data_IF_368838238232
#
_entry.id   IF_368838238232
#
_cell.length_a   1.000
_cell.length_b   1.000
_cell.length_c   1.000
_cell.angle_alpha   90.00
_cell.angle_beta   90.00
_cell.angle_gamma   90.00
#
_symmetry.space_group_name_H-M   'P 1'
#
loop_
_entity.id
_entity.type
_entity.pdbx_description
1 polymer ?
#
# COMPACT_ATOMS: atom_id res chain seq x y z
N UNK A 1 35.48 25.26 -12.31
CA UNK A 1 36.03 24.05 -11.87
C UNK A 1 36.38 24.55 -9.97
N UNK A 2 35.31 24.65 -9.40
CA UNK A 2 35.23 24.47 -7.71
C UNK A 2 35.09 23.28 -7.15
N UNK A 3 36.08 23.08 -6.87
CA UNK A 3 36.19 21.29 -6.00
C UNK A 3 35.50 21.75 -4.87
N UNK A 4 34.32 20.73 -4.79
CA UNK A 4 33.48 20.97 -3.34
C UNK A 4 33.93 19.36 -3.02
N UNK A 5 34.69 18.54 -3.17
CA UNK A 5 35.20 17.16 -3.04
C UNK A 5 35.42 16.62 -1.23
N UNK A 6 35.63 18.19 -0.40
CA UNK A 6 35.79 17.82 1.01
C UNK A 6 34.55 18.56 2.15
N UNK A 7 33.94 17.56 2.27
CA UNK A 7 32.75 17.57 3.72
C UNK A 7 31.91 16.25 3.55
N UNK A 8 32.19 15.27 3.55
CA UNK A 8 31.68 13.93 3.71
C UNK A 8 31.88 13.64 5.20
N UNK A 9 31.93 14.51 5.99
CA UNK A 9 31.54 14.17 7.83
C UNK A 9 30.69 15.34 8.41
N UNK A 10 29.93 16.02 7.77
CA UNK A 10 29.15 16.90 8.58
C UNK A 10 27.60 16.17 8.54
N UNK A 11 27.13 16.95 9.85
CA UNK A 11 25.22 16.70 9.95
C UNK A 11 24.66 16.75 8.60
N UNK A 12 23.87 15.78 8.32
CA UNK A 12 22.70 16.68 6.95
C UNK A 12 22.69 18.00 7.18
N UNK A 13 23.10 19.01 6.08
CA UNK A 13 22.79 20.28 5.47
C UNK A 13 21.22 19.97 5.58
N UNK A 14 20.52 20.45 6.65
CA UNK A 14 18.99 20.93 6.76
C UNK A 14 18.69 21.38 5.66
N UNK A 15 17.41 21.29 4.84
CA UNK A 15 17.42 22.20 3.29
C UNK A 15 16.53 20.91 2.35
N UNK A 16 16.34 21.67 0.93
CA UNK A 16 15.56 20.63 0.20
C UNK A 16 16.74 21.05 -1.30
N UNK A 17 16.73 20.03 -2.22
CA UNK A 17 17.74 19.91 -3.17
C UNK A 17 17.56 19.60 -4.59
N UNK A 18 17.46 19.42 -5.76
CA UNK A 18 17.39 18.97 -6.97
C UNK A 18 18.54 18.01 -7.45
N UNK A 19 18.02 17.20 -7.26
CA UNK A 19 20.11 16.59 -7.90
C UNK A 19 19.74 16.38 -9.24
N UNK A 20 20.11 16.80 -10.04
CA UNK A 20 20.47 16.27 -11.75
C UNK A 20 21.10 15.82 -12.11
N UNK A 21 20.83 15.62 -13.69
CA UNK A 21 21.13 14.41 -14.47
C UNK A 21 22.84 14.62 -14.52
N UNK A 22 23.80 15.06 -13.96
CA UNK A 22 24.93 15.47 -13.53
C UNK A 22 25.66 15.25 -12.25
N UNK A 23 24.11 14.94 -11.25
CA UNK A 23 24.20 14.36 -10.45
C UNK A 23 25.23 15.67 -8.70
N UNK A 24 24.58 16.84 -9.82
CA UNK A 24 24.60 18.18 -9.37
C UNK A 24 23.50 18.81 -8.42
N UNK A 25 23.75 19.53 -6.84
CA UNK A 25 22.51 19.86 -6.43
C UNK A 25 22.21 21.41 -6.30
N UNK A 26 20.78 21.20 -6.68
CA UNK A 26 20.35 22.62 -6.74
C UNK A 26 19.66 22.67 -6.19
N UNK A 27 19.87 24.15 -5.14
CA UNK A 27 18.65 24.13 -4.04
C UNK A 27 16.77 24.24 -4.36
N UNK A 28 16.50 23.63 -3.99
CA UNK A 28 14.69 23.89 -4.02
C UNK A 28 13.68 24.82 -3.90
N UNK A 29 14.61 25.99 -2.98
CA UNK A 29 13.97 26.96 -2.23
C UNK A 29 13.07 28.45 -3.15
N UNK A 30 13.51 27.78 -4.66
CA UNK A 30 12.71 29.05 -5.59
C UNK A 30 11.73 28.41 -6.51
N UNK A 31 11.51 27.12 -6.18
CA UNK A 31 10.35 26.16 -7.31
C UNK A 31 9.39 25.82 -6.57
N UNK A 32 8.63 26.31 -7.74
CA UNK A 32 6.72 26.08 -6.89
C UNK A 32 6.91 24.62 -7.20
N UNK A 33 6.22 23.82 -6.15
CA UNK A 33 5.82 22.65 -6.10
C UNK A 33 5.00 22.18 -7.17
N UNK A 34 3.72 23.04 -7.85
CA UNK A 34 3.28 22.45 -9.19
C UNK A 34 4.25 21.93 -10.34
N UNK A 35 5.55 22.43 -10.41
CA UNK A 35 6.74 21.98 -11.56
C UNK A 35 7.32 20.57 -10.71
N UNK A 36 7.06 20.00 -9.78
CA UNK A 36 7.71 18.57 -9.53
C UNK A 36 8.11 17.65 -10.23
N UNK A 37 6.56 17.80 -10.99
CA UNK A 37 6.15 16.24 -12.11
C UNK A 37 7.12 16.61 -13.10
N UNK A 38 7.29 17.99 -13.34
CA UNK A 38 8.54 18.26 -14.47
C UNK A 38 9.68 18.13 -14.43
N UNK A 39 10.27 18.19 -13.39
CA UNK A 39 11.38 17.96 -12.72
C UNK A 39 11.93 16.73 -12.54
N UNK A 40 10.90 15.84 -12.06
CA UNK A 40 10.91 14.15 -11.99
C UNK A 40 11.03 13.81 -13.38
N UNK A 41 10.30 13.66 -14.19
CA UNK A 41 9.43 13.05 -15.40
C UNK A 41 10.05 13.51 -16.57
N UNK A 42 10.39 14.89 -16.75
CA UNK A 42 10.52 15.12 -17.52
C UNK A 42 12.29 15.65 -17.33
N UNK A 43 13.04 16.02 -16.59
CA UNK A 43 14.58 16.22 -16.43
C UNK A 43 15.09 14.82 -15.59
N UNK A 44 14.43 13.99 -15.48
CA UNK A 44 15.00 12.79 -14.73
C UNK A 44 15.57 13.45 -13.63
N UNK A 45 15.20 14.06 -13.12
CA UNK A 45 15.96 14.71 -11.08
C UNK A 45 15.25 14.17 -10.30
N UNK A 46 16.45 14.06 -8.99
CA UNK A 46 15.38 13.77 -7.75
C UNK A 46 15.37 14.33 -6.73
N UNK A 47 14.20 14.76 -6.39
CA UNK A 47 14.08 15.46 -5.19
C UNK A 47 14.37 15.32 -3.67
N UNK A 48 15.35 15.40 -3.05
CA UNK A 48 15.99 15.45 -1.91
C UNK A 48 15.75 16.22 -0.36
N UNK A 49 15.14 15.91 -0.24
CA UNK A 49 14.71 16.81 1.49
C UNK A 49 15.66 16.34 2.99
N UNK A 50 16.32 17.36 3.39
CA UNK A 50 16.66 16.66 4.99
C UNK A 50 16.35 17.90 5.87
N UNK A 51 15.60 17.25 6.93
CA UNK A 51 15.02 17.60 8.21
C UNK A 51 15.99 16.99 9.22
N UNK A 52 15.67 17.69 10.47
CA UNK A 52 16.98 17.01 11.37
C UNK A 52 16.24 15.38 11.79
N UNK A 53 15.15 15.31 11.52
CA UNK A 53 14.39 13.88 11.91
C UNK A 53 14.36 12.93 10.82
N UNK A 54 14.86 12.89 9.44
CA UNK A 54 13.92 12.21 8.19
C UNK A 54 14.47 12.66 7.21
N UNK A 55 15.25 11.37 6.14
CA UNK A 55 15.64 12.10 5.06
C UNK A 55 14.61 11.71 4.21
N UNK A 56 13.85 12.92 3.10
CA UNK A 56 13.15 12.39 2.05
C UNK A 56 13.39 12.69 0.84
N UNK A 57 13.45 11.29 -0.13
CA UNK A 57 13.95 11.30 -1.49
C UNK A 57 12.45 11.15 -2.43
N UNK A 58 12.62 11.61 -3.17
CA UNK A 58 11.64 11.72 -4.54
C UNK A 58 12.01 11.38 -5.51
N UNK A 59 11.79 10.40 -6.88
CA UNK A 59 12.04 10.35 -7.77
C UNK A 59 10.97 9.30 -8.85
N UNK A 60 11.05 9.71 -10.32
CA UNK A 60 10.31 8.55 -10.91
C UNK A 60 10.83 7.61 -11.30
N UNK A 61 10.94 6.43 -10.97
CA UNK A 61 11.67 5.14 -11.60
C UNK A 61 11.56 4.91 -13.26
N UNK A 62 10.98 5.64 -13.86
CA UNK A 62 11.07 5.30 -15.92
C UNK A 62 11.84 6.37 -15.94
N UNK A 63 11.48 7.11 -15.51
CA UNK A 63 12.53 8.69 -16.52
C UNK A 63 13.76 8.95 -15.94
N UNK A 64 13.73 9.03 -14.39
CA UNK A 64 15.02 8.98 -13.38
C UNK A 64 16.47 8.83 -14.25
N UNK A 65 17.32 9.99 -14.24
CA UNK A 65 18.81 10.07 -14.59
C UNK A 65 19.81 8.82 -13.97
N UNK A 66 20.15 7.99 -14.16
CA UNK A 66 21.59 6.79 -13.39
C UNK A 66 21.98 7.82 -12.63
N UNK A 67 22.84 9.04 -12.90
CA UNK A 67 23.47 9.51 -12.47
C UNK A 67 23.01 10.07 -10.89
N UNK A 68 21.91 10.98 -11.26
CA UNK A 68 21.28 11.64 -10.42
C UNK A 68 20.82 11.09 -9.08
N UNK A 69 20.38 9.13 -9.18
CA UNK A 69 20.22 8.48 -8.22
C UNK A 69 21.56 7.76 -7.88
N UNK A 70 22.45 7.82 -8.43
CA UNK A 70 23.66 7.77 -7.94
C UNK A 70 24.20 8.54 -7.15
N UNK A 71 24.15 9.69 -7.41
CA UNK A 71 24.45 10.51 -6.73
C UNK A 71 23.90 10.54 -5.08
N UNK A 72 22.38 10.38 -5.15
CA UNK A 72 21.78 10.12 -3.78
C UNK A 72 22.01 8.74 -3.23
N UNK A 73 22.25 8.09 -3.58
CA UNK A 73 23.21 6.45 -3.15
C UNK A 73 24.40 6.78 -2.25
N UNK A 74 25.38 7.62 -3.47
CA UNK A 74 26.39 8.10 -2.80
C UNK A 74 26.66 8.65 -1.28
N UNK A 75 25.73 10.18 -1.76
CA UNK A 75 25.45 10.60 -0.61
C UNK A 75 24.19 9.73 0.80
N UNK A 76 23.88 8.85 0.63
CA UNK A 76 23.47 8.47 1.86
C UNK A 76 24.41 7.15 2.46
N UNK A 77 25.09 6.47 1.36
CA UNK A 77 26.49 6.11 2.34
C UNK A 77 26.93 6.64 2.96
N UNK A 78 27.62 7.83 2.45
CA UNK A 78 28.36 8.61 3.38
C UNK A 78 28.04 9.73 4.38
N UNK A 79 26.43 9.75 4.60
CA UNK A 79 25.87 10.30 5.43
C UNK A 79 26.05 9.61 7.14
N UNK A 80 26.19 10.68 8.21
CA UNK A 80 26.65 10.14 9.28
C UNK A 80 24.92 9.85 10.28
N UNK A 81 24.12 10.96 9.81
CA UNK A 81 23.11 11.10 10.72
C UNK A 81 22.27 9.73 10.27
N UNK A 82 22.18 9.20 11.47
CA UNK A 82 21.16 7.92 11.87
C UNK A 82 19.93 8.27 11.80
N UNK A 83 19.39 8.57 11.05
CA UNK A 83 17.86 9.40 10.46
C UNK A 83 16.99 8.34 9.63
N UNK A 84 15.67 8.23 9.95
CA UNK A 84 14.91 7.07 8.93
C UNK A 84 15.04 8.03 7.65
N UNK A 85 15.14 7.02 6.56
CA UNK A 85 14.61 7.51 4.80
C UNK A 85 13.33 6.82 4.74
N UNK A 86 12.75 8.15 3.89
CA UNK A 86 11.54 7.95 3.55
C UNK A 86 11.48 8.09 1.92
N UNK A 87 11.36 6.61 1.19
CA UNK A 87 11.61 6.73 -0.23
C UNK A 87 10.06 6.94 -0.95
N UNK A 88 9.75 8.01 -1.64
CA UNK A 88 8.67 8.35 -2.60
C UNK A 88 9.04 8.26 -4.14
N UNK A 89 8.45 7.22 -4.65
CA UNK A 89 8.82 7.21 -6.06
C UNK A 89 7.72 6.77 -6.71
N UNK A 90 7.32 6.92 -7.95
CA UNK A 90 6.70 6.73 -8.96
C UNK A 90 7.13 5.25 -9.95
N UNK A 91 6.13 4.26 -9.67
CA UNK A 91 6.58 3.56 -10.72
C UNK A 91 5.12 3.20 -11.22
N UNK A 92 4.73 3.52 -11.99
CA UNK A 92 3.37 3.31 -12.78
C UNK A 92 2.32 4.37 -11.90
N UNK A 93 2.11 4.14 -10.33
CA UNK A 93 1.75 5.04 -9.56
C UNK A 93 2.97 5.89 -8.32
N UNK A 94 2.18 6.34 -7.95
CA UNK A 94 3.06 6.93 -6.36
C UNK A 94 3.29 5.86 -5.27
N UNK A 95 4.47 5.29 -4.89
CA UNK A 95 4.78 4.51 -3.51
C UNK A 95 4.99 5.31 -2.27
N UNK A 96 4.79 5.29 -1.85
CA UNK A 96 5.71 5.49 -0.33
C UNK A 96 6.24 4.37 0.78
N UNK A 97 7.60 4.50 1.23
CA UNK A 97 8.30 3.22 1.72
C UNK A 97 8.93 4.02 2.96
N UNK A 98 8.70 4.04 4.06
CA UNK A 98 9.94 4.07 5.31
C UNK A 98 10.71 3.19 6.02
N UNK A 99 11.92 3.55 6.01
CA UNK A 99 13.22 3.19 5.99
C UNK A 99 13.58 3.19 7.74
N UNK A 100 13.88 2.63 8.62
CA UNK A 100 14.85 2.54 9.75
C UNK A 100 16.25 3.02 9.73
N UNK A 101 16.94 2.50 8.89
CA UNK A 101 18.26 2.48 8.19
C UNK A 101 18.41 2.66 7.11
N UNK A 102 19.45 3.57 6.73
CA UNK A 102 20.13 3.78 5.44
C UNK A 102 20.27 2.95 4.25
N UNK A 103 20.50 1.34 4.88
CA UNK A 103 21.05 0.53 4.38
C UNK A 103 20.48 0.39 3.34
N UNK A 104 18.90 -0.09 4.58
CA UNK A 104 17.65 -0.85 3.57
C UNK A 104 16.89 0.32 2.57
N UNK A 105 17.39 1.56 2.54
CA UNK A 105 16.70 2.38 1.67
C UNK A 105 17.56 2.28 0.26
N UNK A 106 18.53 1.81 0.70
CA UNK A 106 20.11 2.13 -0.41
C UNK A 106 19.71 0.76 -1.14
N UNK A 107 19.64 -0.39 -0.75
CA UNK A 107 18.98 -1.58 -1.33
C UNK A 107 17.67 -1.49 -2.15
N UNK A 108 17.26 -0.78 -1.02
CA UNK A 108 15.13 -0.53 -2.47
C UNK A 108 15.60 0.33 -3.51
N UNK A 109 16.36 1.59 -3.06
CA UNK A 109 16.76 2.00 -4.13
C UNK A 109 17.49 1.44 -5.52
N UNK A 110 18.31 0.46 -5.41
CA UNK A 110 18.45 -0.48 -6.40
C UNK A 110 18.08 -1.24 -6.44
N UNK A 111 16.92 -2.25 -5.94
CA UNK A 111 16.37 -3.00 -6.71
C UNK A 111 14.72 -2.13 -7.13
N UNK A 112 14.41 -1.22 -7.14
CA UNK A 112 13.02 0.09 -7.54
C UNK A 112 13.84 -0.03 -9.03
N UNK A 113 15.28 0.54 -9.25
CA UNK A 113 15.54 0.45 -10.62
C UNK A 113 16.11 -0.52 -10.93
N UNK A 114 16.68 -1.71 -10.66
CA UNK A 114 16.38 -2.44 -11.38
C UNK A 114 15.30 -3.21 -12.35
N UNK A 115 13.95 -2.27 -11.76
CA UNK A 115 13.14 -3.15 -12.05
C UNK A 115 12.53 -2.15 -13.41
N UNK A 116 13.34 -0.94 -13.37
CA UNK A 116 12.70 0.61 -14.10
C UNK A 116 11.69 0.29 -15.84
N UNK A 117 12.36 -0.83 -16.23
CA UNK A 117 12.27 -1.65 -17.67
C UNK A 117 10.76 -2.51 -17.60
N UNK A 118 10.04 -2.98 -16.45
CA UNK A 118 9.50 -4.05 -16.58
C UNK A 118 8.31 -3.47 -16.57
N UNK A 119 7.30 -4.15 -17.09
CA UNK A 119 5.92 -3.04 -17.69
C UNK A 119 5.34 -4.25 -16.65
N UNK A 120 4.23 -3.39 -16.13
CA UNK A 120 3.11 -4.22 -15.49
C UNK A 120 2.03 -4.98 -16.58
N UNK A 121 2.46 -6.36 -15.94
CA UNK A 121 0.99 -7.06 -16.85
C UNK A 121 -0.62 -6.58 -16.06
N UNK A 122 -0.35 -7.02 -14.72
CA UNK A 122 -1.34 -6.97 -13.85
C UNK A 122 -1.37 -5.63 -12.86
N UNK A 123 -2.48 -4.70 -12.64
CA UNK A 123 -2.27 -3.63 -11.71
C UNK A 123 -2.76 -4.38 -10.37
N UNK A 124 -3.23 -5.47 -9.94
CA UNK A 124 -3.37 -5.98 -8.76
C UNK A 124 -1.85 -7.58 -8.55
N UNK A 125 -1.81 -7.37 -7.26
CA UNK A 125 -0.75 -8.70 -6.92
C UNK A 125 -1.56 -8.78 -5.48
N UNK A 126 -1.72 -10.27 -5.35
CA UNK A 126 -2.20 -11.11 -4.20
C UNK A 126 -0.95 -11.40 -3.76
N UNK A 127 -0.34 -11.82 -2.24
CA UNK A 127 0.94 -12.63 -1.87
C UNK A 127 -0.26 -13.54 -0.55
N UNK A 128 -0.40 -14.95 -1.00
CA UNK A 128 -1.11 -15.65 0.63
C UNK A 128 0.01 -15.58 1.06
N UNK A 129 -0.33 -15.78 2.21
CA UNK A 129 0.47 -16.17 3.83
C UNK A 129 0.09 -17.20 4.40
N UNK A 130 0.41 -18.14 4.72
CA UNK A 130 0.13 -19.44 6.21
C UNK A 130 -0.16 -18.90 7.05
N UNK A 131 -1.04 -19.10 7.98
CA UNK A 131 -1.74 -18.87 9.32
C UNK A 131 -0.29 -18.86 10.61
N UNK A 132 0.61 -19.83 10.23
CA UNK A 132 1.87 -19.82 10.89
C UNK A 132 2.48 -17.84 10.81
N UNK A 133 2.33 -17.51 9.77
CA UNK A 133 2.95 -15.97 10.02
C UNK A 133 1.54 -14.92 10.55
N UNK A 134 0.79 -15.22 11.10
CA UNK A 134 -0.23 -14.16 11.89
C UNK A 134 0.25 -13.89 13.19
N UNK A 135 1.34 -14.28 13.45
CA UNK A 135 1.79 -13.18 14.80
C UNK A 135 3.19 -11.73 14.52
N UNK A 136 3.10 -12.07 12.86
CA UNK A 136 3.88 -10.97 12.38
C UNK A 136 2.82 -9.98 11.23
N UNK A 137 1.57 -10.55 11.72
CA UNK A 137 0.79 -9.59 10.73
C UNK A 137 -0.14 -8.30 11.90
N UNK A 138 -0.45 -7.24 11.20
CA UNK A 138 -0.86 -6.02 12.54
C UNK A 138 -1.73 -6.30 13.25
N UNK A 139 -1.41 -6.02 14.64
CA UNK A 139 -2.37 -5.89 15.83
C UNK A 139 -3.60 -5.96 15.62
N UNK A 140 -4.29 -5.22 13.91
CA UNK A 140 -5.40 -5.47 13.92
C UNK A 140 -5.98 -7.00 13.48
N UNK A 141 -4.83 -7.60 12.45
CA UNK A 141 -5.45 -8.48 11.93
C UNK A 141 -5.15 -9.92 12.75
N UNK A 142 -4.09 -9.99 13.83
CA UNK A 142 -4.14 -10.64 14.56
C UNK A 142 -5.36 -10.82 15.95
N UNK A 143 -5.99 -9.74 16.36
CA UNK A 143 -6.91 -9.41 16.76
C UNK A 143 -7.98 -10.30 16.49
N UNK A 144 -8.21 -10.09 14.94
CA UNK A 144 -9.24 -10.28 14.40
C UNK A 144 -9.46 -11.76 14.32
N UNK A 145 -8.22 -12.31 13.69
CA UNK A 145 -8.13 -13.72 14.00
C UNK A 145 -8.20 -14.58 15.10
N UNK A 146 -8.06 -13.98 16.40
CA UNK A 146 -8.01 -14.46 17.83
C UNK A 146 -9.53 -14.32 18.08
N UNK A 147 -10.11 -13.08 17.77
CA UNK A 147 -11.48 -13.20 18.11
C UNK A 147 -12.23 -14.34 17.16
N UNK A 148 -12.41 -14.68 15.85
CA UNK A 148 -12.65 -15.42 15.09
C UNK A 148 -12.16 -17.04 15.33
N UNK A 149 -11.26 -17.26 15.99
CA UNK A 149 -10.74 -18.76 16.39
C UNK A 149 -11.56 -18.86 17.51
N UNK A 150 -11.50 -17.88 18.73
CA UNK A 150 -12.46 -17.82 19.80
C UNK A 150 -14.12 -18.32 19.40
N UNK A 151 -14.44 -17.85 18.43
CA UNK A 151 -15.78 -17.76 18.22
C UNK A 151 -15.94 -19.16 17.22
N UNK A 152 -15.25 -20.09 16.51
CA UNK A 152 -15.16 -21.03 15.95
C UNK A 152 -16.29 -20.64 14.81
N UNK A 153 -16.11 -18.81 14.14
CA UNK A 153 -17.00 -18.92 12.50
C UNK A 153 -18.38 -18.52 13.34
N UNK A 154 -18.65 -18.33 14.78
CA UNK A 154 -20.00 -17.86 15.28
C UNK A 154 -20.08 -16.91 16.11
N UNK A 155 -19.83 -15.49 15.55
CA UNK A 155 -19.64 -13.93 16.19
C UNK A 155 -20.69 -14.07 17.36
N UNK A 156 -22.25 -14.46 17.15
CA UNK A 156 -23.19 -14.39 17.93
C UNK A 156 -22.60 -14.88 19.58
N UNK A 157 -21.41 -15.82 19.79
CA UNK A 157 -21.22 -15.90 20.78
C UNK A 157 -20.11 -14.83 21.69
N UNK A 158 -19.29 -13.93 20.84
CA UNK A 158 -18.49 -12.93 20.84
C UNK A 158 -19.19 -11.51 21.90
N UNK A 159 -18.53 -11.30 22.88
CA UNK A 159 -19.13 -10.87 23.87
C UNK A 159 -19.49 -9.14 22.84
N UNK A 160 -20.23 -8.11 23.28
CA UNK A 160 -20.70 -6.91 21.90
C UNK A 160 -19.89 -6.21 21.77
N UNK A 161 -18.87 -5.99 23.20
CA UNK A 161 -17.61 -4.94 23.54
C UNK A 161 -16.59 -5.46 22.51
N UNK A 162 -16.55 -6.62 21.96
CA UNK A 162 -15.45 -7.14 21.34
C UNK A 162 -15.72 -7.03 19.84
N UNK A 163 -17.05 -7.20 19.42
CA UNK A 163 -17.50 -7.10 17.94
C UNK A 163 -17.72 -4.69 17.60
N UNK A 164 -18.14 -4.86 18.72
CA UNK A 164 -17.80 -3.05 18.35
C UNK A 164 -16.74 -2.75 17.89
N UNK A 165 -15.18 -2.82 18.32
CA UNK A 165 -14.22 -2.59 18.29
C UNK A 165 -13.98 -3.23 17.12
N UNK A 166 -14.48 -3.87 16.17
CA UNK A 166 -13.80 -5.12 15.29
C UNK A 166 -14.46 -4.54 13.99
N UNK A 167 -16.09 -4.59 14.04
CA UNK A 167 -16.68 -3.48 13.37
C UNK A 167 -16.34 -2.68 12.39
N UNK A 168 -16.33 -1.08 12.49
CA UNK A 168 -15.21 -0.52 12.33
C UNK A 168 -14.29 -0.70 11.24
N UNK A 169 -13.94 -1.69 11.31
CA UNK A 169 -12.64 -1.82 10.27
C UNK A 169 -13.15 -3.48 8.90
N UNK A 170 -14.13 -3.66 8.93
CA UNK A 170 -14.78 -5.08 8.35
C UNK A 170 -15.72 -4.18 7.38
N UNK A 171 -15.51 -5.41 6.56
CA UNK A 171 -16.62 -5.71 5.07
C UNK A 171 -16.88 -7.08 5.14
N UNK A 172 -18.19 -6.36 5.55
CA UNK A 172 -19.12 -8.31 5.76
C UNK A 172 -19.86 -8.28 4.07
N UNK A 173 -19.58 -9.81 3.34
CA UNK A 173 -20.04 -10.20 2.50
C UNK A 173 -21.27 -11.60 3.09
N UNK A 174 -22.63 -11.06 2.52
CA UNK A 174 -23.36 -12.06 2.32
C UNK A 174 -23.34 -12.92 0.84
N UNK A 175 -23.52 -14.22 0.59
CA UNK A 175 -24.10 -14.95 -0.24
C UNK A 175 -25.37 -14.71 -0.61
N UNK A 176 -25.77 -13.71 -1.63
CA UNK A 176 -27.13 -13.89 -2.38
C UNK A 176 -27.38 -14.89 -3.48
N UNK A 177 -28.45 -16.21 -2.54
CA UNK A 177 -28.33 -17.26 -2.68
C UNK A 177 -29.39 -17.45 -4.33
N UNK A 178 -29.72 -15.89 -4.68
CA UNK A 178 -30.70 -15.93 -5.78
C UNK A 178 -29.88 -15.73 -7.31
N UNK A 179 -28.79 -14.79 -6.84
CA UNK A 179 -27.52 -14.94 -7.86
C UNK A 179 -26.30 -15.39 -8.02
N UNK A 180 -26.10 -16.21 -6.82
CA UNK A 180 -25.29 -16.81 -6.85
C UNK A 180 -23.45 -15.73 -6.29
N UNK A 181 -24.06 -14.64 -6.22
CA UNK A 181 -22.95 -13.36 -5.75
C UNK A 181 -22.61 -12.88 -4.25
N UNK A 182 -21.83 -12.23 -4.37
CA UNK A 182 -21.32 -11.88 -2.69
C UNK A 182 -21.99 -10.35 -2.92
N UNK A 183 -22.66 -10.09 -2.21
CA UNK A 183 -23.06 -8.35 -2.02
C UNK A 183 -22.70 -7.97 -0.03
N UNK A 184 -22.18 -6.23 -0.55
CA UNK A 184 -22.07 -5.91 0.62
C UNK A 184 -23.06 -5.72 1.91
N UNK A 185 -23.00 -6.19 3.29
CA UNK A 185 -24.25 -6.82 3.74
C UNK A 185 -23.67 -5.58 4.69
N UNK A 186 -22.09 -5.44 5.37
CA UNK A 186 -21.98 -4.23 5.82
C UNK A 186 -20.34 -3.84 5.46
N UNK A 187 -20.16 -2.11 6.04
CA UNK A 187 -19.10 -1.81 5.20
C UNK A 187 -18.83 -0.81 6.22
N UNK A 188 -17.95 -0.94 6.90
CA UNK A 188 -17.31 -0.44 8.10
C UNK A 188 -16.25 0.74 7.73
N UNK A 189 -16.90 1.85 8.82
CA UNK A 189 -15.94 3.14 8.60
C UNK A 189 -14.57 3.37 8.64
N UNK A 190 -13.96 2.99 9.01
CA UNK A 190 -12.50 2.33 9.14
C UNK A 190 -11.70 1.49 8.02
N UNK A 191 -12.80 0.95 7.03
CA UNK A 191 -12.24 0.28 6.11
C UNK A 191 -11.86 1.15 4.30
N UNK A 192 -10.39 -0.13 4.25
CA UNK A 192 -9.87 1.00 3.24
C UNK A 192 -10.69 1.71 1.77
N UNK A 193 -11.59 0.91 1.78
CA UNK A 193 -12.58 1.70 0.70
C UNK A 193 -13.11 2.40 1.37
N UNK A 194 -13.95 2.39 2.59
CA UNK A 194 -14.95 4.07 2.57
C UNK A 194 -14.17 4.84 3.44
N UNK A 195 -12.55 5.13 3.26
CA UNK A 195 -11.54 5.47 4.07
C UNK A 195 -11.23 6.68 2.52
N UNK A 196 -11.38 5.73 1.43
CA UNK A 196 -10.84 6.30 -0.15
C UNK A 196 -12.11 6.62 -1.07
N UNK A 197 -13.29 6.31 -0.47
CA UNK A 197 -14.63 6.59 -1.49
C UNK A 197 -15.26 7.26 -0.42
N UNK A 198 -15.15 7.44 0.43
CA UNK A 198 -16.17 7.77 1.80
C UNK A 198 -17.16 7.51 1.77
N UNK A 199 -17.95 7.68 3.23
CA UNK A 199 -19.30 7.28 3.70
C UNK A 199 -20.66 7.16 3.08
N UNK A 200 -20.85 8.26 2.04
CA UNK A 200 -21.90 7.93 0.71
C UNK A 200 -21.67 6.83 0.08
N UNK A 201 -20.46 6.64 -0.32
CA UNK A 201 -20.29 5.34 -1.07
C UNK A 201 -20.40 4.16 -0.36
N UNK A 202 -19.97 4.26 0.56
CA UNK A 202 -20.20 2.71 1.69
C UNK A 202 -21.35 2.82 2.03
N UNK A 203 -22.30 3.86 1.99
CA UNK A 203 -23.78 3.42 2.16
C UNK A 203 -24.48 3.03 1.41
N UNK A 204 -24.02 3.16 0.33
CA UNK A 204 -24.64 3.29 -1.07
C UNK A 204 -24.08 2.03 -1.72
N UNK A 205 -23.17 1.03 -1.64
CA UNK A 205 -22.80 0.30 -1.82
C UNK A 205 -23.35 -1.03 -1.07
N UNK A 206 -23.69 -1.11 0.21
CA UNK A 206 -24.58 -2.13 0.73
C UNK A 206 -25.72 -2.27 0.11
N UNK A 207 -25.72 -3.38 -0.35
CA UNK A 207 -26.48 -4.12 -0.86
C UNK A 207 -26.62 -4.48 -2.35
N UNK A 208 -25.67 -3.82 -3.07
CA UNK A 208 -24.93 -3.82 -4.17
C UNK A 208 -24.34 -4.99 -4.79
N UNK A 209 -24.21 -5.45 -5.87
CA UNK A 209 -23.43 -6.92 -6.73
C UNK A 209 -22.17 -5.67 -6.58
N UNK A 210 -20.86 -6.55 -6.21
CA UNK A 210 -19.71 -5.82 -6.13
C UNK A 210 -19.10 -5.96 -7.45
N UNK A 211 -19.74 -6.31 -8.40
CA UNK A 211 -19.66 -6.51 -9.93
C UNK A 211 -20.66 -5.66 -11.01
N UNK A 212 -21.48 -4.88 -10.59
CA UNK A 212 -22.45 -3.70 -11.08
C UNK A 212 -21.66 -2.57 -11.87
N UNK A 213 -20.66 -2.19 -11.16
CA UNK A 213 -20.16 -1.19 -11.90
C UNK A 213 -18.76 -1.30 -12.97
N UNK A 214 -19.36 -1.41 -14.47
CA UNK A 214 -18.22 -0.78 -15.30
C UNK A 214 -17.19 -1.52 -15.80
N UNK A 215 -16.83 -1.46 -16.98
CA UNK A 215 -15.78 -1.94 -17.59
C UNK A 215 -15.08 -3.78 -17.11
N UNK A 216 -14.24 -4.46 -18.11
CA UNK A 216 -13.77 -5.32 -18.58
C UNK A 216 -12.73 -5.53 -17.38
N UNK A 217 -11.95 -4.69 -17.01
CA UNK A 217 -10.50 -4.75 -16.15
C UNK A 217 -11.09 -4.75 -14.90
N UNK A 218 -12.36 -3.73 -14.21
CA UNK A 218 -13.11 -4.11 -12.61
C UNK A 218 -13.54 -5.25 -12.72
N UNK A 219 -13.84 -6.03 -13.58
CA UNK A 219 -14.23 -7.49 -13.94
C UNK A 219 -13.38 -8.42 -13.18
N UNK A 220 -11.96 -8.18 -13.80
CA UNK A 220 -10.71 -9.04 -13.69
C UNK A 220 -10.41 -8.98 -12.57
N UNK A 221 -10.03 -7.59 -12.07
CA UNK A 221 -10.12 -7.08 -10.23
C UNK A 221 -10.53 -7.97 -9.67
N UNK A 222 -12.23 -7.59 -9.48
CA UNK A 222 -13.13 -7.95 -8.72
C UNK A 222 -13.03 -10.04 -8.60
N UNK A 223 -12.91 -10.25 -9.51
CA UNK A 223 -12.76 -11.73 -9.94
C UNK A 223 -11.34 -12.21 -8.61
N UNK A 224 -10.35 -11.68 -9.28
CA UNK A 224 -9.31 -11.88 -8.46
C UNK A 224 -9.19 -11.49 -7.01
N UNK A 225 -9.86 -10.91 -6.33
CA UNK A 225 -10.27 -9.81 -5.27
C UNK A 225 -11.00 -11.07 -4.33
N UNK A 226 -12.17 -11.57 -4.87
CA UNK A 226 -13.25 -12.07 -4.34
C UNK A 226 -12.83 -13.66 -4.23
N UNK A 227 -11.70 -14.37 -5.00
CA UNK A 227 -11.51 -15.89 -5.36
C UNK A 227 -11.19 -16.55 -3.94
N UNK A 228 -10.42 -15.57 -2.76
CA UNK A 228 -10.64 -16.51 -2.17
C UNK A 228 -11.35 -16.67 -0.87
N UNK A 229 -12.63 -15.32 -1.01
CA UNK A 229 -14.01 -15.05 -0.34
C UNK A 229 -15.17 -16.55 -0.47
N UNK A 230 -15.07 -16.60 -1.82
CA UNK A 230 -15.43 -17.90 -2.58
C UNK A 230 -14.71 -19.21 -1.85
N UNK A 231 -13.54 -19.35 -1.86
CA UNK A 231 -12.67 -20.75 -1.39
C UNK A 231 -13.04 -20.42 -0.03
N UNK A 232 -13.21 -20.04 1.22
CA UNK A 232 -13.38 -19.64 2.36
C UNK A 232 -14.76 -19.98 2.84
N UNK A 233 -15.94 -19.76 1.84
CA UNK A 233 -17.52 -19.99 1.89
C UNK A 233 -17.69 -21.49 1.72
N UNK A 234 -16.54 -22.21 0.76
CA UNK A 234 -16.29 -23.53 0.26
C UNK A 234 -15.73 -24.27 1.52
N UNK A 235 -14.44 -24.04 1.93
CA UNK A 235 -13.93 -24.68 2.98
C UNK A 235 -14.00 -24.45 4.21
N UNK A 236 -14.65 -23.47 4.48
CA UNK A 236 -14.44 -22.73 5.60
C UNK A 236 -12.76 -22.45 6.33
N UNK A 237 -11.92 -22.65 5.58
CA UNK A 237 -10.89 -22.35 6.26
C UNK A 237 -10.66 -20.70 5.72
N UNK A 238 -9.85 -20.07 6.75
CA UNK A 238 -9.92 -18.94 6.54
C UNK A 238 -8.28 -18.45 5.78
N UNK A 239 -8.43 -16.95 4.86
CA UNK A 239 -7.24 -16.47 4.07
C UNK A 239 -6.50 -15.52 4.64
N UNK A 240 -4.88 -15.11 4.87
CA UNK A 240 -4.11 -14.50 5.72
C UNK A 240 -3.56 -13.59 3.95
N UNK A 241 -3.55 -12.25 3.45
CA UNK A 241 -3.32 -12.03 2.55
C UNK A 241 -2.66 -10.76 2.40
N UNK A 242 -1.58 -10.43 1.66
CA UNK A 242 -1.50 -9.17 1.59
C UNK A 242 -1.68 -8.70 0.40
N UNK A 243 -1.96 -7.60 0.10
CA UNK A 243 -2.40 -7.22 -1.59
C UNK A 243 -1.84 -5.82 -2.15
N UNK A 244 -1.12 -5.67 -2.98
CA UNK A 244 -1.18 -5.23 -3.44
C UNK A 244 -1.62 -4.29 -4.73
N UNK A 245 -2.52 -3.39 -5.01
CA UNK A 245 -3.28 -2.31 -5.92
C UNK A 245 -2.87 -1.21 -6.60
N UNK A 246 -3.15 -0.77 -7.81
CA UNK A 246 -2.60 0.42 -8.24
C UNK A 246 -4.44 0.96 -8.26
N UNK A 247 -4.55 1.83 -7.46
CA UNK A 247 -5.08 3.08 -7.35
C UNK A 247 -5.63 4.06 -8.98
N UNK A 248 -6.37 4.17 -9.33
CA UNK A 248 -6.53 5.48 -10.54
C UNK A 248 -7.81 6.08 -10.12
N UNK A 249 -7.52 7.45 -9.85
CA UNK A 249 -8.22 8.31 -9.61
C UNK A 249 -8.13 9.30 -10.55
N UNK A 250 -9.54 10.08 -11.19
CA UNK A 250 -9.45 10.75 -12.12
C UNK A 250 -8.64 12.25 -11.89
N UNK A 251 -9.16 12.62 -10.66
CA UNK A 251 -8.45 13.75 -10.15
C UNK A 251 -7.27 14.14 -9.30
N UNK A 252 -6.20 12.63 -9.05
CA UNK A 252 -5.19 12.48 -8.82
C UNK A 252 -4.00 11.63 -9.83
N UNK A 253 -2.96 11.66 -8.97
CA UNK A 253 -2.39 10.67 -9.33
C UNK A 253 -2.02 9.47 -8.88
N UNK A 254 -1.91 8.30 -10.07
CA UNK A 254 -2.12 6.83 -9.54
C UNK A 254 -1.17 6.87 -8.29
N UNK A 255 -1.68 5.40 -7.66
CA UNK A 255 -0.81 5.34 -6.26
C UNK A 255 -0.76 3.88 -5.76
N UNK A 256 -0.06 3.33 -5.40
CA UNK A 256 -0.17 1.64 -4.56
C UNK A 256 -0.76 1.95 -3.18
N UNK A 257 -2.20 1.16 -3.50
CA UNK A 257 -2.70 0.84 -2.20
C UNK A 257 -2.17 -0.36 -1.76
N UNK A 258 -1.44 -0.52 -0.99
CA UNK A 258 -0.97 -2.08 0.24
C UNK A 258 -2.16 -2.08 1.50
N UNK A 259 -2.33 -3.40 1.32
CA UNK A 259 -3.16 -3.59 2.64
C UNK A 259 -2.70 -5.46 2.55
N UNK A 260 -3.15 -5.11 4.23
CA UNK A 260 -3.04 -6.65 4.86
C UNK A 260 -4.64 -6.97 5.04
N UNK A 261 -5.27 -8.83 4.39
CA UNK A 261 -6.35 -8.88 4.30
C UNK A 261 -6.45 -9.94 4.89
N UNK A 262 -7.44 -10.28 6.55
CA UNK A 262 -8.07 -11.35 7.04
C UNK A 262 -9.47 -11.83 6.60
N UNK A 263 -9.51 -12.70 5.55
CA UNK A 263 -10.79 -13.40 5.41
C UNK A 263 -11.46 -14.50 6.16
N UNK A 264 -12.21 -14.50 6.76
CA UNK A 264 -13.17 -15.49 7.67
C UNK A 264 -13.98 -15.73 7.65
N UNK A 265 -14.97 -17.26 7.75
CA UNK A 265 -16.18 -17.14 7.78
C UNK A 265 -16.94 -16.87 8.79
N UNK A 266 -18.24 -16.12 8.24
CA UNK A 266 -18.87 -15.98 9.77
C UNK A 266 -20.31 -16.99 9.38
N UNK A 267 -21.16 -16.84 10.22
CA UNK A 267 -22.78 -17.49 10.62
C UNK A 267 -23.24 -16.77 11.11
N UNK A 268 -24.23 -16.10 10.64
CA UNK A 268 -25.63 -15.64 11.10
C UNK A 268 -26.22 -16.42 12.17
N UNK A 269 -27.14 -15.69 12.67
CA UNK A 269 -28.51 -16.53 14.08
C UNK A 269 -29.14 -17.06 12.99
N UNK A 270 -29.65 -16.84 11.84
CA UNK A 270 -30.90 -17.51 10.81
C UNK A 270 -30.28 -18.57 10.34
N UNK A 271 -28.90 -18.91 10.54
CA UNK A 271 -27.73 -19.70 9.75
C UNK A 271 -27.42 -19.57 8.36
N UNK A 272 -27.40 -18.55 7.84
CA UNK A 272 -27.35 -17.82 6.52
C UNK A 272 -25.81 -17.65 6.64
N UNK A 273 -24.67 -17.93 5.96
CA UNK A 273 -22.88 -17.71 5.74
C UNK A 273 -22.64 -16.62 4.95
N UNK A 274 -21.72 -16.09 5.11
CA UNK A 274 -21.22 -15.28 4.83
C UNK A 274 -19.48 -14.86 5.19
N UNK A 275 -18.92 -13.94 4.84
CA UNK A 275 -17.35 -13.99 4.85
C UNK A 275 -17.08 -12.61 5.56
N UNK A 276 -16.32 -12.26 6.51
CA UNK A 276 -16.20 -11.14 7.25
C UNK A 276 -14.60 -11.31 6.66
N UNK A 277 -14.31 -9.74 5.79
CA UNK A 277 -12.80 -9.60 5.59
C UNK A 277 -12.17 -8.34 6.36
N UNK A 278 -11.53 -8.18 6.71
CA UNK A 278 -10.90 -7.48 8.11
C UNK A 278 -9.62 -6.77 7.02
N UNK A 279 -9.30 -5.61 6.87
CA UNK A 279 -8.49 -5.10 6.26
C UNK A 279 -7.56 -3.58 6.62
N UNK A 280 -6.15 -3.77 6.84
CA UNK A 280 -5.83 -3.03 7.44
C UNK A 280 -4.31 -1.99 6.40
N UNK A 281 -4.41 -1.34 5.87
CA UNK A 281 -3.23 -0.43 5.89
C UNK A 281 -2.28 -0.59 5.52
N UNK A 282 -1.60 -0.61 5.02
CA UNK A 282 0.45 -0.74 5.54
C UNK A 282 1.32 -0.91 4.43
N UNK A 283 1.80 0.44 4.92
CA UNK A 283 3.58 0.63 3.57
C UNK A 283 4.43 -0.68 3.77
N UNK A 284 4.77 -1.18 4.90
CA UNK A 284 5.35 -1.98 5.25
C UNK A 284 5.34 -3.57 4.80
N UNK A 285 4.08 -4.14 3.47
CA UNK A 285 4.46 -5.83 3.11
C UNK A 285 5.32 -5.92 1.92
N UNK A 286 5.82 -6.73 2.68
CA UNK A 286 6.72 -7.02 1.61
C UNK A 286 6.19 -7.73 0.22
N UNK A 287 5.86 -7.02 -0.82
CA UNK A 287 5.04 -7.87 -1.95
C UNK A 287 5.97 -6.67 -2.72
N UNK A 288 6.09 -8.01 -3.78
CA UNK A 288 6.98 -6.96 -4.74
C UNK A 288 6.46 -6.55 -6.16
N UNK A 289 7.57 -5.52 -6.76
CA UNK A 289 7.14 -4.02 -7.67
C UNK A 289 6.26 -4.61 -8.66
N UNK A 290 6.83 -5.47 -9.03
CA UNK A 290 6.53 -6.96 -10.50
C UNK A 290 6.69 -8.02 -10.00
N UNK A 291 5.78 -9.35 -10.52
CA UNK A 291 6.11 -10.56 -10.16
C UNK A 291 6.13 -11.09 -11.69
#
# INVERSE_FOLDING_TARGET
MRDDTSNFGQAPRLGQWWVDDRGDKNPAESIDSSLDSVFLRHLGQVKLSATANRIDIMWDTTEVADEALASVVDRLTHCQADVPVKLYFFYYGWVSETYKHRKDAIERIMQVQSNRTIAILHPTMIDNHDFSDIENASPLIRRGYEIWDKAKGKFDNVAKDTLSAYLPHTLIYQLNQREDELVFSWIGDQTPSARIYGEEWANLAVGEHSASQSEQETAEFMSKISAAMHETLETGEPHLQHIRTLMEDTEQEPFWLNYERLITLHRMADGREGVDVLCNLSQNLSIPLAG
#
